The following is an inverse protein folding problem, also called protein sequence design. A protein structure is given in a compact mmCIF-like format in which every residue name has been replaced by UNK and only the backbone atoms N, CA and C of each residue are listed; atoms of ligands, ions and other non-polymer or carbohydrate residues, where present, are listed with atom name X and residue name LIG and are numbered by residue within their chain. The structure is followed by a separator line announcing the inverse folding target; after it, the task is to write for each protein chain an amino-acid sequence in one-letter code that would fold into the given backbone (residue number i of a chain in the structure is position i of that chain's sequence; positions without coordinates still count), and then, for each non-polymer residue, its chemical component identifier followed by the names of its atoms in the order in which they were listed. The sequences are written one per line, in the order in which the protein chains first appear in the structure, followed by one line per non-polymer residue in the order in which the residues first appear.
data_IF_239884586533
#
_entry.id   IF_239884586533
#
_cell.length_a   1.000
_cell.length_b   1.000
_cell.length_c   1.000
_cell.angle_alpha   90.00
_cell.angle_beta   90.00
_cell.angle_gamma   90.00
#
_symmetry.space_group_name_H-M   'P 1'
#
loop_
_entity.id
_entity.type
_entity.pdbx_description
1 polymer ?
#
# COMPACT_ATOMS: atom_id res chain seq x y z
N UNK A 1 24.44 12.92 12.30
CA UNK A 1 25.07 11.59 11.80
C UNK A 1 24.70 10.99 11.14
N UNK A 2 25.56 10.76 9.62
CA UNK A 2 25.24 10.31 8.33
C UNK A 2 24.98 8.90 8.29
N UNK A 3 23.33 8.55 8.12
CA UNK A 3 23.16 7.33 7.98
C UNK A 3 24.12 6.59 6.74
N UNK A 4 24.81 5.22 7.13
CA UNK A 4 25.90 4.48 6.40
C UNK A 4 25.24 3.97 5.13
N UNK A 5 25.29 4.86 4.30
CA UNK A 5 24.63 3.85 3.17
C UNK A 5 25.14 2.68 2.94
N UNK A 6 24.59 1.59 2.72
CA UNK A 6 25.00 -0.31 2.63
C UNK A 6 25.54 -0.19 0.86
N UNK A 7 26.40 -0.82 0.75
CA UNK A 7 26.60 -1.39 -0.54
C UNK A 7 25.95 -1.98 -0.93
N UNK A 8 25.61 -2.05 -2.25
CA UNK A 8 24.56 -3.35 -3.13
C UNK A 8 25.14 -4.47 -2.76
N UNK A 9 26.38 -5.30 -2.92
CA UNK A 9 26.61 -6.20 -2.56
C UNK A 9 26.43 -6.66 -1.01
N UNK A 10 26.53 -5.64 0.09
CA UNK A 10 26.33 -5.75 1.53
C UNK A 10 24.67 -6.09 1.47
N UNK A 11 23.29 -5.08 0.40
CA UNK A 11 22.05 -5.48 0.34
C UNK A 11 21.81 -7.18 0.09
N UNK A 12 22.60 -7.33 -0.90
CA UNK A 12 22.67 -9.00 -1.94
C UNK A 12 22.84 -9.32 -0.72
N UNK A 13 23.86 -9.98 -0.19
CA UNK A 13 24.59 -10.59 1.31
C UNK A 13 23.65 -10.62 2.27
N UNK A 14 23.03 -9.61 2.56
CA UNK A 14 21.70 -9.70 3.40
C UNK A 14 20.10 -10.40 2.85
N UNK A 15 19.81 -10.24 1.69
CA UNK A 15 18.77 -10.79 1.18
C UNK A 15 19.26 -12.22 1.20
N UNK A 16 20.26 -12.63 0.46
CA UNK A 16 20.77 -13.87 0.65
C UNK A 16 20.76 -14.51 2.02
N UNK A 17 21.38 -13.95 2.93
CA UNK A 17 21.02 -14.20 4.43
C UNK A 17 19.57 -14.54 4.63
N UNK A 18 19.01 -13.56 4.64
CA UNK A 18 17.70 -13.73 5.36
C UNK A 18 16.90 -14.56 4.70
N UNK A 19 17.12 -15.37 3.22
CA UNK A 19 16.15 -15.89 2.41
C UNK A 19 16.94 -17.66 3.15
N UNK A 20 18.11 -17.43 3.72
CA UNK A 20 18.78 -19.27 4.45
C UNK A 20 17.92 -18.58 5.50
N UNK A 21 17.74 -17.84 6.47
CA UNK A 21 17.19 -17.85 7.70
C UNK A 21 16.00 -18.07 7.71
N UNK A 22 14.87 -17.32 6.84
CA UNK A 22 14.27 -18.33 6.02
C UNK A 22 13.91 -19.22 5.96
N UNK A 23 15.11 -20.59 5.64
CA UNK A 23 15.04 -22.00 5.47
C UNK A 23 15.51 -22.36 6.48
N UNK A 24 16.23 -22.02 7.53
CA UNK A 24 16.87 -22.57 8.57
C UNK A 24 16.45 -22.79 9.98
N UNK A 25 14.75 -22.63 9.42
CA UNK A 25 13.66 -22.52 10.46
C UNK A 25 13.02 -23.59 10.05
N UNK A 26 13.43 -24.66 9.29
CA UNK A 26 12.45 -25.91 8.41
C UNK A 26 12.74 -27.25 8.70
N UNK A 27 11.70 -27.17 9.75
CA UNK A 27 11.39 -28.84 10.26
C UNK A 27 9.80 -29.50 10.19
N UNK A 28 9.20 -28.33 9.24
CA UNK A 28 7.92 -28.34 9.21
C UNK A 28 7.17 -27.84 7.42
N UNK A 29 7.16 -28.53 6.88
CA UNK A 29 6.81 -28.32 5.36
C UNK A 29 5.19 -27.63 5.07
N UNK A 30 4.75 -26.62 5.06
CA UNK A 30 4.06 -25.71 4.41
C UNK A 30 4.42 -24.23 3.91
N UNK A 31 4.61 -24.12 2.61
CA UNK A 31 5.39 -22.48 2.56
C UNK A 31 3.94 -22.16 1.63
N UNK A 32 3.37 -21.00 1.85
CA UNK A 32 3.97 -19.88 1.82
C UNK A 32 3.23 -18.49 2.97
N UNK A 33 2.11 -18.94 3.29
CA UNK A 33 1.40 -18.12 4.01
C UNK A 33 0.48 -17.47 5.30
N UNK A 34 1.29 -18.29 6.05
CA UNK A 34 1.24 -18.92 7.90
C UNK A 34 2.15 -18.09 8.46
N UNK A 35 3.31 -17.13 7.86
CA UNK A 35 4.97 -16.45 8.45
C UNK A 35 4.22 -15.40 8.60
N UNK A 36 3.74 -14.54 7.78
CA UNK A 36 3.62 -13.40 8.38
C UNK A 36 2.36 -12.91 9.24
N UNK A 37 2.52 -12.48 10.40
CA UNK A 37 1.85 -12.05 11.55
C UNK A 37 1.60 -10.86 11.85
N UNK A 38 1.74 -9.88 10.87
CA UNK A 38 1.40 -8.15 10.85
C UNK A 38 1.27 -7.68 9.65
N UNK A 39 0.45 -6.41 9.71
CA UNK A 39 0.07 -5.76 8.69
C UNK A 39 0.65 -4.60 9.09
N UNK A 40 1.29 -3.23 8.46
CA UNK A 40 1.84 -2.18 8.71
C UNK A 40 0.52 -1.02 8.29
N UNK A 41 0.02 -0.47 9.45
CA UNK A 41 -0.79 0.50 9.78
C UNK A 41 -0.52 1.71 8.73
N UNK A 42 0.71 1.95 9.89
CA UNK A 42 0.90 3.53 9.78
C UNK A 42 2.82 3.46 10.02
N UNK A 43 3.14 4.47 9.46
CA UNK A 43 4.72 5.02 9.36
C UNK A 43 5.44 6.11 9.71
N UNK A 44 5.83 5.92 11.22
CA UNK A 44 6.24 7.45 12.02
C UNK A 44 7.72 7.44 11.51
N UNK A 45 8.20 6.85 10.76
CA UNK A 45 9.99 7.42 10.08
C UNK A 45 10.97 5.93 10.96
N UNK A 46 10.97 6.36 12.20
CA UNK A 46 11.57 4.98 13.11
C UNK A 46 10.82 3.81 13.74
N UNK A 47 9.42 4.22 14.32
CA UNK A 47 8.45 3.29 14.46
C UNK A 47 7.22 3.41 13.23
N UNK A 48 6.68 2.34 13.24
CA UNK A 48 5.45 1.74 12.77
C UNK A 48 4.24 0.88 13.62
N UNK A 49 3.16 1.29 13.36
CA UNK A 49 2.58 0.60 13.98
C UNK A 49 2.08 -0.60 12.78
N UNK A 50 1.88 -1.67 13.83
CA UNK A 50 1.66 -2.96 13.17
C UNK A 50 -0.23 -3.86 13.76
N UNK A 51 -0.71 -3.87 12.95
CA UNK A 51 -1.57 -4.75 13.21
C UNK A 51 -1.64 -6.22 13.23
N UNK A 52 -1.89 -6.84 14.40
CA UNK A 52 -1.14 -8.38 14.50
C UNK A 52 -2.63 -8.73 13.96
N UNK A 53 -2.17 -9.70 12.71
CA UNK A 53 -2.76 -10.79 12.00
C UNK A 53 -3.94 -11.64 12.84
N UNK A 54 -2.74 -12.41 13.31
CA UNK A 54 -2.56 -13.89 14.20
C UNK A 54 -2.77 -13.81 15.22
N UNK A 55 -3.61 -14.90 16.26
CA UNK A 55 -3.51 -15.12 17.28
C UNK A 55 -4.71 -14.39 18.50
N UNK A 56 -4.30 -14.29 20.00
CA UNK A 56 -5.80 -13.75 20.79
C UNK A 56 -5.82 -12.60 20.53
N UNK A 57 -4.75 -11.75 20.23
CA UNK A 57 -4.65 -10.46 19.86
C UNK A 57 -5.07 -9.65 18.64
N UNK A 58 -5.55 -10.75 17.87
CA UNK A 58 -5.97 -10.29 16.54
C UNK A 58 -6.68 -9.09 16.11
N UNK A 59 -6.26 -8.02 15.49
CA UNK A 59 -6.63 -6.63 15.09
C UNK A 59 -6.07 -5.21 16.08
N UNK A 60 -5.60 -6.15 17.11
CA UNK A 60 -5.06 -4.87 17.90
C UNK A 60 -3.48 -4.44 17.54
N UNK A 61 -3.11 -2.85 17.55
CA UNK A 61 -1.87 -2.18 17.45
C UNK A 61 -1.02 -2.93 18.62
N UNK A 62 0.34 -2.98 17.73
CA UNK A 62 1.48 -2.81 18.25
C UNK A 62 2.60 -1.93 17.59
N UNK A 63 2.97 -0.96 18.07
CA UNK A 63 4.53 -0.25 17.53
C UNK A 63 5.68 -0.66 18.02
N UNK A 64 6.11 -0.86 16.88
CA UNK A 64 7.01 -1.60 16.37
C UNK A 64 7.82 -0.85 15.96
N UNK A 65 9.39 -1.38 16.02
CA UNK A 65 10.79 -0.78 15.75
C UNK A 65 10.79 -1.71 14.07
N UNK A 66 11.47 -0.77 13.31
CA UNK A 66 12.48 -1.75 12.16
C UNK A 66 13.68 -1.88 12.02
N UNK A 67 14.35 -2.76 11.83
CA UNK A 67 15.49 -3.48 11.93
C UNK A 67 16.45 -2.95 10.26
N UNK A 68 17.58 -2.28 10.94
CA UNK A 68 18.41 -1.55 9.69
C UNK A 68 18.58 -1.95 8.37
N UNK A 69 18.42 -3.79 8.38
CA UNK A 69 18.74 -4.37 7.32
C UNK A 69 17.58 -4.49 6.75
N UNK A 70 16.05 -4.47 6.88
CA UNK A 70 15.15 -3.82 5.89
C UNK A 70 14.86 -3.24 4.77
N UNK A 71 14.06 -3.86 4.18
CA UNK A 71 13.85 -2.36 3.19
C UNK A 71 13.05 -1.42 3.42
N UNK A 72 12.79 -0.60 2.94
CA UNK A 72 11.52 0.97 3.09
C UNK A 72 10.39 0.31 3.41
N UNK A 73 10.03 -0.32 4.68
CA UNK A 73 8.05 -0.46 4.64
C UNK A 73 7.47 0.58 4.32
N UNK A 74 6.17 0.93 3.67
CA UNK A 74 5.06 0.99 3.60
C UNK A 74 4.00 0.72 4.05
N UNK A 75 3.30 1.58 4.25
CA UNK A 75 1.70 1.33 4.72
C UNK A 75 0.71 0.44 4.00
N UNK A 76 0.50 -0.73 4.60
CA UNK A 76 0.08 -1.71 3.61
C UNK A 76 0.66 -3.36 3.54
N UNK A 77 2.34 -2.93 3.51
CA UNK A 77 2.78 -3.99 3.95
C UNK A 77 2.66 -4.94 5.16
N UNK A 78 2.97 -6.87 4.41
CA UNK A 78 2.84 -7.34 5.17
C UNK A 78 4.16 -7.85 5.94
N UNK A 79 4.21 -8.27 6.98
CA UNK A 79 5.55 -8.52 7.85
C UNK A 79 5.57 -9.71 8.83
N UNK A 80 6.60 -9.95 9.23
CA UNK A 80 7.08 -10.60 10.32
C UNK A 80 8.11 -9.91 11.64
N UNK A 81 7.02 -9.57 12.57
CA UNK A 81 7.50 -8.74 13.43
C UNK A 81 7.52 -9.98 14.77
N UNK A 82 8.46 -9.87 15.94
CA UNK A 82 8.27 -10.86 17.17
C UNK A 82 8.36 -9.01 18.56
N UNK A 83 7.61 -9.80 19.68
CA UNK A 83 8.37 -8.91 20.60
C UNK A 83 9.60 -9.02 21.23
N UNK A 84 9.69 -8.13 21.53
CA UNK A 84 11.21 -8.06 22.36
C UNK A 84 11.18 -8.31 23.95
N UNK A 85 12.17 -8.42 24.86
CA UNK A 85 12.14 -8.87 26.07
C UNK A 85 11.36 -7.13 26.64
N UNK A 86 11.89 -6.04 25.84
CA UNK A 86 11.35 -4.66 26.80
C UNK A 86 9.80 -4.43 26.49
N UNK A 87 9.09 -5.41 25.98
CA UNK A 87 7.37 -5.16 25.29
C UNK A 87 7.20 -4.44 24.42
N UNK A 88 8.37 -4.28 23.49
CA UNK A 88 8.34 -3.34 22.10
C UNK A 88 8.94 -4.69 20.95
N UNK A 89 7.51 -3.91 19.82
CA UNK A 89 7.59 -4.99 18.66
C UNK A 89 9.22 -5.17 17.64
N UNK A 90 9.24 -5.80 17.42
CA UNK A 90 10.64 -5.93 16.20
C UNK A 90 9.97 -6.26 14.89
N UNK A 91 10.28 -5.54 13.87
CA UNK A 91 10.04 -6.04 12.78
C UNK A 91 11.21 -6.79 12.28
N UNK A 92 10.85 -7.58 11.84
CA UNK A 92 12.32 -8.93 11.15
C UNK A 92 12.45 -9.17 10.04
N UNK A 93 11.22 -9.45 9.26
CA UNK A 93 11.07 -9.45 7.92
C UNK A 93 9.78 -8.85 6.76
N UNK A 94 9.76 -8.69 5.47
CA UNK A 94 8.78 -8.05 4.54
C UNK A 94 8.59 -9.26 3.78
N UNK A 95 7.03 -9.27 3.88
CA UNK A 95 6.36 -10.36 2.55
C UNK A 95 6.64 -9.35 1.47
N UNK A 96 6.86 -10.79 0.25
CA UNK A 96 6.87 -9.76 -1.45
C UNK A 96 5.47 -9.18 -1.28
N UNK A 97 5.73 -7.95 -2.38
CA UNK A 97 4.45 -7.23 -2.69
C UNK A 97 4.16 -7.75 -3.70
N UNK A 98 2.67 -7.79 -3.23
CA UNK A 98 1.46 -7.83 -4.67
C UNK A 98 1.54 -6.74 -6.04
N UNK A 99 1.55 -5.12 -5.46
CA UNK A 99 1.64 -4.04 -5.79
C UNK A 99 2.25 -2.90 -5.39
N UNK A 100 2.52 -2.28 -6.11
CA UNK A 100 3.75 -0.73 -4.70
C UNK A 100 2.89 0.20 -5.47
N UNK A 101 2.17 0.95 -4.88
CA UNK A 101 1.25 2.40 -5.25
C UNK A 101 2.46 3.50 -4.54
N UNK A 102 2.73 4.65 -5.28
CA UNK A 102 3.97 5.40 -5.04
C UNK A 102 4.11 6.70 -6.41
N UNK A 103 4.72 7.83 -5.56
CA UNK A 103 4.73 9.01 -6.49
C UNK A 103 6.51 9.17 -6.91
N UNK A 104 6.56 10.02 -7.89
CA UNK A 104 7.63 10.38 -8.29
C UNK A 104 8.47 11.56 -7.14
N UNK A 105 9.19 11.59 -6.55
CA UNK A 105 10.25 12.26 -5.93
C UNK A 105 10.45 14.02 -7.29
N UNK A 106 10.85 14.71 -6.07
CA UNK A 106 11.14 15.77 -7.02
C UNK A 106 12.77 15.59 -8.21
N UNK A 107 13.25 14.85 -7.99
CA UNK A 107 14.21 13.70 -8.88
C UNK A 107 13.83 13.22 -9.91
N UNK A 108 12.57 12.71 -9.69
CA UNK A 108 11.55 11.59 -10.35
C UNK A 108 12.09 10.46 -10.15
N UNK A 109 12.96 10.25 -9.28
CA UNK A 109 12.77 8.83 -8.26
C UNK A 109 11.51 8.30 -7.30
N UNK A 110 11.35 7.18 -8.29
CA UNK A 110 10.03 6.49 -7.97
C UNK A 110 9.87 6.05 -6.19
N UNK A 111 9.23 6.86 -5.52
CA UNK A 111 8.93 6.43 -4.13
C UNK A 111 7.77 5.72 -3.40
N UNK A 112 7.97 4.63 -3.09
CA UNK A 112 6.82 4.31 -2.57
C UNK A 112 5.82 4.79 -1.46
N UNK A 113 4.43 4.65 -1.62
CA UNK A 113 3.51 5.69 -0.51
C UNK A 113 2.78 4.32 0.34
N UNK A 114 2.15 2.84 -0.64
CA UNK A 114 1.38 2.21 -0.06
C UNK A 114 1.73 0.79 -0.95
N UNK A 115 1.64 -0.37 -0.51
CA UNK A 115 1.43 -1.41 -1.21
C UNK A 115 0.33 -2.16 -0.55
N UNK A 116 0.01 -3.45 -1.85
CA UNK A 116 -0.81 -4.43 -1.13
C UNK A 116 -2.37 -4.09 -1.50
N UNK A 117 -2.19 -3.28 -2.42
CA UNK A 117 -3.88 -2.69 -2.56
C UNK A 117 -4.91 -3.66 -3.73
N UNK A 118 -5.83 -3.39 -3.34
CA UNK A 118 -7.15 -3.98 -4.05
C UNK A 118 -7.74 -3.30 -5.26
N UNK A 119 -8.23 -2.17 -4.47
CA UNK A 119 -8.88 -1.12 -4.75
C UNK A 119 -8.24 0.00 -5.17
N UNK A 120 -8.32 1.08 -5.85
CA UNK A 120 -8.16 2.29 -5.73
C UNK A 120 -9.57 3.45 -6.05
N UNK A 121 -9.89 3.92 -5.40
CA UNK A 121 -10.97 4.95 -6.06
C UNK A 121 -10.76 6.03 -6.19
N UNK A 122 -11.10 6.26 -7.37
CA UNK A 122 -11.01 7.53 -7.90
C UNK A 122 -12.06 8.70 -7.57
N UNK A 123 -11.44 9.16 -6.51
CA UNK A 123 -12.65 10.64 -6.06
C UNK A 123 -13.07 11.65 -6.77
N UNK A 124 -13.81 12.05 -7.69
CA UNK A 124 -14.24 13.37 -7.71
C UNK A 124 -15.35 13.98 -7.55
N UNK A 125 -15.85 15.15 -8.08
CA UNK A 125 -16.99 15.85 -7.90
C UNK A 125 -17.30 16.46 -8.26
N UNK A 126 -18.91 17.19 -8.85
CA UNK A 126 -19.74 18.24 -9.17
C UNK A 126 -18.89 19.77 -9.47
N UNK A 127 -18.62 20.13 -8.09
CA UNK A 127 -17.49 20.92 -7.97
C UNK A 127 -16.60 20.85 -6.93
N UNK A 128 -15.44 20.99 -7.49
CA UNK A 128 -14.97 21.82 -8.79
C UNK A 128 -15.07 20.72 -9.74
N UNK A 129 -15.28 21.34 -10.96
CA UNK A 129 -15.44 20.51 -11.85
C UNK A 129 -14.51 19.23 -12.06
N UNK A 130 -14.95 18.37 -13.05
CA UNK A 130 -14.14 17.40 -12.43
C UNK A 130 -13.12 17.45 -14.05
N UNK A 131 -11.94 17.02 -13.86
CA UNK A 131 -11.48 17.17 -14.80
C UNK A 131 -10.97 16.14 -15.80
N UNK A 132 -12.00 15.19 -16.64
CA UNK A 132 -11.57 14.05 -17.24
C UNK A 132 -10.40 13.54 -17.52
N UNK A 133 -9.12 14.44 -18.39
CA UNK A 133 -7.94 13.94 -18.58
C UNK A 133 -7.29 13.28 -17.31
N UNK A 134 -7.78 14.32 -16.02
CA UNK A 134 -6.81 13.92 -15.09
C UNK A 134 -7.42 12.61 -14.85
N UNK A 135 -8.82 11.85 -14.31
CA UNK A 135 -9.17 10.70 -14.30
C UNK A 135 -8.64 9.66 -15.72
N UNK A 136 -8.61 10.08 -16.51
CA UNK A 136 -7.86 8.98 -17.68
C UNK A 136 -6.63 9.11 -17.26
N UNK A 137 -5.76 9.52 -17.05
CA UNK A 137 -4.27 9.38 -16.42
C UNK A 137 -4.20 8.61 -15.24
N UNK A 138 -5.23 8.72 -14.47
CA UNK A 138 -5.16 7.93 -13.13
C UNK A 138 -5.61 6.48 -13.62
N UNK A 139 -6.88 6.24 -14.47
CA UNK A 139 -6.99 4.56 -14.61
C UNK A 139 -5.92 4.33 -15.33
N UNK A 140 -5.41 4.64 -16.42
CA UNK A 140 -4.17 4.20 -17.09
C UNK A 140 -3.12 3.81 -15.98
N UNK A 141 -2.51 4.71 -14.69
CA UNK A 141 -1.57 4.42 -13.49
C UNK A 141 -2.28 3.46 -13.25
N UNK A 142 -3.45 3.42 -12.83
CA UNK A 142 -4.09 2.33 -11.56
C UNK A 142 -4.07 0.72 -12.84
N UNK A 143 -4.19 0.94 -13.79
CA UNK A 143 -4.81 -0.55 -14.32
C UNK A 143 -3.01 -0.91 -14.62
N UNK A 144 -2.23 0.29 -14.85
CA UNK A 144 -0.65 -0.56 -15.13
C UNK A 144 -0.02 -1.41 -13.92
N UNK A 145 -0.39 -0.88 -13.14
CA UNK A 145 -0.30 -1.33 -11.19
C UNK A 145 -1.04 -2.83 -11.36
N UNK A 146 -1.87 -3.39 -12.19
CA UNK A 146 -2.81 -4.64 -11.68
C UNK A 146 -3.46 -3.79 -10.73
N UNK A 147 -4.42 -2.71 -10.06
CA UNK A 147 -5.13 -2.32 -9.68
C UNK A 147 -6.68 -2.53 -10.24
N UNK A 148 -7.71 -2.28 -9.43
CA UNK A 148 -8.77 -2.34 -9.87
C UNK A 148 -9.24 -0.78 -9.28
N UNK A 149 -9.88 0.18 -10.62
CA UNK A 149 -10.22 1.47 -10.50
C UNK A 149 -11.64 1.69 -9.90
N UNK A 150 -12.22 2.59 -8.86
CA UNK A 150 -13.26 2.82 -8.73
C UNK A 150 -13.69 3.82 -8.80
N UNK A 151 -14.38 4.31 -9.99
CA UNK A 151 -15.03 6.00 -9.97
C UNK A 151 -15.88 6.31 -8.81
N UNK A 152 -15.94 7.41 -7.64
CA UNK A 152 -16.91 7.94 -6.93
C UNK A 152 -16.80 9.74 -7.27
N UNK A 153 -18.40 9.68 -7.81
CA UNK A 153 -18.84 11.20 -7.65
C UNK A 153 -19.50 11.78 -7.25
N UNK A 154 -18.42 12.56 -6.05
CA UNK A 154 -19.13 12.64 -4.48
C UNK A 154 -19.63 14.10 -4.76
N UNK A 155 -20.33 14.74 -3.77
CA UNK A 155 -21.35 16.05 -3.85
C UNK A 155 -22.43 16.33 -4.59
N UNK A 156 -23.36 14.82 -4.80
CA UNK A 156 -24.47 15.12 -5.81
C UNK A 156 -25.23 15.71 -5.15
N UNK A 157 -25.34 16.04 -3.82
CA UNK A 157 -26.53 17.14 -3.44
C UNK A 157 -26.31 18.23 -4.32
N UNK A 158 -25.27 18.32 -4.76
CA UNK A 158 -25.11 20.27 -5.97
C UNK A 158 -26.16 19.90 -7.02
N UNK A 159 -26.18 18.76 -7.46
CA UNK A 159 -26.72 18.31 -8.62
C UNK A 159 -28.29 18.70 -8.84
N UNK A 160 -28.86 19.52 -8.05
CA UNK A 160 -30.65 19.77 -8.03
C UNK A 160 -29.82 21.40 -8.37
N UNK A 161 -29.14 22.14 -8.32
CA UNK A 161 -28.75 23.40 -8.47
C UNK A 161 -28.18 23.89 -9.26
N UNK A 162 -27.63 22.78 -10.46
CA UNK A 162 -27.31 22.77 -11.60
C UNK A 162 -27.41 21.89 -12.98
N UNK A 163 -27.82 22.26 -14.08
CA UNK A 163 -28.38 21.78 -15.13
C UNK A 163 -27.18 21.01 -15.68
N UNK A 164 -26.89 19.88 -15.10
CA UNK A 164 -25.89 18.88 -15.72
C UNK A 164 -25.40 18.46 -16.81
N UNK A 165 -26.05 18.35 -17.92
CA UNK A 165 -26.49 17.42 -18.82
C UNK A 165 -24.47 17.17 -19.03
N UNK A 166 -23.88 17.88 -19.19
CA UNK A 166 -21.95 17.34 -19.11
C UNK A 166 -21.70 16.11 -18.37
N UNK A 167 -22.32 16.62 -16.80
CA UNK A 167 -21.68 15.36 -16.40
C UNK A 167 -22.43 14.02 -16.40
N UNK A 168 -23.68 13.82 -16.60
CA UNK A 168 -24.16 12.58 -17.04
C UNK A 168 -23.54 12.04 -18.39
N UNK A 169 -23.63 12.81 -19.80
CA UNK A 169 -22.82 12.73 -20.78
C UNK A 169 -21.43 12.12 -20.25
N UNK A 170 -20.69 12.98 -19.50
CA UNK A 170 -19.10 12.21 -18.23
C UNK A 170 -19.56 11.17 -18.11
N UNK A 171 -20.22 10.42 -17.63
CA UNK A 171 -20.57 9.44 -16.29
C UNK A 171 -20.93 8.17 -17.38
N UNK A 172 -21.40 8.70 -18.63
CA UNK A 172 -21.61 7.68 -19.80
C UNK A 172 -20.74 7.17 -20.12
N UNK A 173 -19.75 7.74 -20.51
CA UNK A 173 -18.78 7.67 -20.83
C UNK A 173 -17.61 6.20 -20.17
N UNK A 174 -17.55 6.52 -19.01
CA UNK A 174 -17.21 5.68 -18.07
C UNK A 174 -17.72 4.18 -17.94
N UNK A 175 -19.56 4.46 -17.53
CA UNK A 175 -20.40 2.95 -17.48
C UNK A 175 -20.17 2.19 -18.61
N UNK A 176 -19.60 3.10 -20.00
CA UNK A 176 -19.73 2.42 -21.55
C UNK A 176 -18.27 1.69 -21.59
N UNK A 177 -17.37 1.65 -20.87
CA UNK A 177 -16.14 1.62 -20.88
C UNK A 177 -16.15 0.18 -19.79
N UNK A 178 -17.57 -0.04 -18.97
CA UNK A 178 -17.18 -1.11 -17.62
C UNK A 178 -16.71 -0.52 -16.51
N UNK A 179 -16.19 0.69 -16.56
CA UNK A 179 -15.91 1.24 -15.13
C UNK A 179 -16.66 1.30 -13.90
N UNK A 180 -16.92 0.44 -12.77
CA UNK A 180 -18.06 0.82 -11.59
C UNK A 180 -18.03 2.40 -11.33
N UNK A 181 -19.16 3.20 -11.46
CA UNK A 181 -19.58 4.19 -10.91
C UNK A 181 -20.35 4.01 -10.04
N UNK A 182 -19.55 4.73 -8.70
CA UNK A 182 -20.97 5.28 -7.31
C UNK A 182 -20.96 6.87 -7.03
N UNK A 183 -22.28 7.17 -7.09
CA UNK A 183 -22.70 8.17 -6.81
C UNK A 183 -23.06 8.63 -5.13
N UNK A 184 -22.46 9.18 -4.09
CA UNK A 184 -22.07 10.00 -2.95
C UNK A 184 -22.17 11.26 -2.57
#
# INVERSE_FOLDING_TARGET
MSKRRLSDQQKSRIAGKQKKEFCATENTGSIQEAKFNGRVISHFGQQLDVEILTGKNAGSLMRCYQRANLPSLVTGDLVLWKEDAEKTGIIIAQAERKNVFGRADIKGQFKPVAANLDYVLIVFAVVPEAFLNLMDRYLVAISQLGLEPLLVLNKVDLLEDLTNENIDNMLSIYHNLGYPVYEV
#
